data_IF_949573875104
#
_entry.id   IF_949573875104
#
_cell.length_a   1.000
_cell.length_b   1.000
_cell.length_c   1.000
_cell.angle_alpha   90.00
_cell.angle_beta   90.00
_cell.angle_gamma   90.00
#
_symmetry.space_group_name_H-M   'P 1'
#
loop_
_entity.id
_entity.type
_entity.pdbx_description
1 polymer ?
#
# COMPACT_ATOMS: atom_id res chain seq x y z
N UNK A 1 -5.48 8.51 11.55
CA UNK A 1 -5.88 6.49 11.19
C UNK A 1 -4.77 6.35 11.12
N UNK A 2 -4.63 5.29 11.65
CA UNK A 2 -2.97 4.37 11.63
C UNK A 2 -3.12 3.02 10.79
N UNK A 3 -2.66 3.29 9.89
CA UNK A 3 -2.47 1.97 9.03
C UNK A 3 -1.66 1.06 10.18
N UNK A 4 -2.77 -0.37 9.77
CA UNK A 4 -1.78 -1.61 10.66
C UNK A 4 -0.11 -2.01 10.31
N UNK A 5 0.74 -1.67 11.38
CA UNK A 5 2.09 -2.16 10.83
C UNK A 5 2.45 -3.19 9.78
N UNK A 6 1.56 -3.88 9.58
CA UNK A 6 1.70 -5.30 8.74
C UNK A 6 0.17 -5.89 8.05
N UNK A 7 -0.49 -6.57 6.90
CA UNK A 7 -1.53 -7.12 6.70
C UNK A 7 -1.02 -8.67 6.25
N UNK A 8 -1.95 -9.72 6.43
CA UNK A 8 -1.51 -10.66 5.59
C UNK A 8 -2.81 -11.23 4.79
N UNK A 9 -2.49 -11.96 3.51
CA UNK A 9 -3.29 -12.09 2.41
C UNK A 9 -3.79 -14.20 2.60
N UNK A 10 -4.93 -14.40 3.23
CA UNK A 10 -4.57 -16.02 2.57
C UNK A 10 -5.73 -16.34 1.59
N UNK A 11 -4.76 -17.15 0.85
CA UNK A 11 -5.87 -18.05 -0.84
C UNK A 11 -5.66 -19.38 -0.33
N UNK A 12 -6.71 -19.95 -0.86
CA UNK A 12 -6.95 -21.42 -1.07
C UNK A 12 -5.86 -22.10 -1.99
N UNK A 13 -4.98 -23.15 -1.58
CA UNK A 13 -4.06 -23.71 -2.92
C UNK A 13 -4.86 -24.34 -3.76
N UNK A 14 -5.96 -24.69 -3.65
CA UNK A 14 -6.80 -25.59 -4.67
C UNK A 14 -7.85 -24.65 -5.10
N UNK A 15 -7.56 -23.37 -5.19
CA UNK A 15 -8.85 -22.18 -6.16
C UNK A 15 -7.64 -21.24 -6.62
N UNK A 16 -7.79 -21.34 -7.96
CA UNK A 16 -6.96 -20.38 -8.82
C UNK A 16 -6.98 -18.98 -8.75
N UNK A 17 -8.43 -18.52 -8.60
CA UNK A 17 -9.61 -17.54 -8.09
C UNK A 17 -8.98 -16.79 -6.88
N UNK A 18 -8.91 -17.25 -6.14
CA UNK A 18 -8.32 -17.44 -4.92
C UNK A 18 -6.87 -16.26 -4.94
N UNK A 19 -5.89 -17.09 -5.70
CA UNK A 19 -5.02 -16.68 -5.79
C UNK A 19 -4.89 -15.23 -6.82
N UNK A 20 -5.28 -15.64 -7.55
CA UNK A 20 -5.24 -13.87 -8.25
C UNK A 20 -6.10 -12.89 -7.72
N UNK A 21 -7.22 -13.15 -6.79
CA UNK A 21 -7.79 -12.20 -5.54
C UNK A 21 -7.20 -11.86 -4.43
N UNK A 22 -6.01 -12.72 -4.37
CA UNK A 22 -4.73 -12.29 -3.06
C UNK A 22 -3.70 -11.24 -3.69
N UNK A 23 -3.64 -12.05 -5.00
CA UNK A 23 -2.32 -11.07 -5.71
C UNK A 23 -2.96 -9.56 -5.82
N UNK A 24 -4.19 -9.56 -6.40
CA UNK A 24 -4.71 -8.54 -6.34
C UNK A 24 -5.01 -6.98 -5.42
N UNK A 25 -4.92 -7.97 -3.98
CA UNK A 25 -5.20 -7.19 -3.37
C UNK A 25 -3.79 -7.01 -2.83
N UNK A 26 -2.22 -7.71 -2.60
CA UNK A 26 -1.37 -7.34 -2.15
C UNK A 26 -1.05 -5.94 -3.23
N UNK A 27 -1.11 -6.21 -4.30
CA UNK A 27 -0.62 -4.87 -5.42
C UNK A 27 -1.61 -3.67 -5.08
N UNK A 28 -3.02 -3.33 -4.59
CA UNK A 28 -3.61 -2.27 -4.06
C UNK A 28 -2.97 -2.02 -2.41
N UNK A 29 -2.95 -2.50 -1.34
CA UNK A 29 -2.14 -2.36 -0.51
C UNK A 29 -0.48 -1.53 -0.69
N UNK A 30 0.13 -2.27 -2.27
CA UNK A 30 1.37 -1.63 -2.01
C UNK A 30 1.01 -0.40 -2.90
N UNK A 31 0.08 0.03 -3.52
CA UNK A 31 -0.34 1.33 -4.72
C UNK A 31 -0.85 2.34 -3.34
N UNK A 32 -1.40 1.57 -2.54
CA UNK A 32 -1.61 2.47 -1.45
C UNK A 32 -1.12 3.14 -0.47
N UNK A 33 -0.07 2.53 0.01
CA UNK A 33 1.25 2.58 0.72
C UNK A 33 2.33 3.57 -0.22
N UNK A 34 2.26 3.55 -1.50
CA UNK A 34 3.27 3.79 -2.52
C UNK A 34 2.53 5.87 -2.66
N UNK A 35 1.14 5.84 -2.49
CA UNK A 35 0.47 7.07 -2.88
C UNK A 35 -0.03 7.86 -1.27
N UNK A 36 0.11 6.83 -0.30
CA UNK A 36 0.16 7.58 0.84
C UNK A 36 1.83 8.42 1.34
N UNK A 37 2.96 7.75 0.47
CA UNK A 37 4.15 7.83 0.86
C UNK A 37 4.97 9.27 -0.06
N UNK A 38 3.70 9.34 -1.73
CA UNK A 38 3.82 10.48 -2.09
C UNK A 38 3.50 11.82 -1.37
N UNK A 39 2.77 12.11 -0.51
CA UNK A 39 2.35 13.08 0.58
C UNK A 39 3.22 13.44 1.27
N UNK A 40 4.56 13.17 1.33
CA UNK A 40 4.93 13.67 2.62
C UNK A 40 6.32 14.42 2.15
N UNK A 41 6.97 13.65 1.03
CA UNK A 41 8.63 14.09 0.63
C UNK A 41 8.30 15.10 -0.48
N UNK A 42 7.34 15.93 -1.04
CA UNK A 42 7.29 16.85 -1.47
C UNK A 42 7.36 18.38 -0.85
N UNK A 43 6.83 18.24 0.57
CA UNK A 43 6.18 19.27 1.15
C UNK A 43 7.40 19.79 2.36
N UNK A 44 8.58 19.76 2.22
CA UNK A 44 9.60 19.69 3.05
C UNK A 44 10.85 20.74 2.88
N UNK A 45 10.31 21.28 1.49
CA UNK A 45 11.14 22.04 0.45
C UNK A 45 10.66 23.70 0.05
N UNK A 46 9.81 23.78 0.09
CA UNK A 46 8.83 24.99 -0.21
C UNK A 46 8.90 26.37 0.74
N UNK A 47 9.52 25.63 1.45
CA UNK A 47 9.57 26.61 3.24
C UNK A 47 11.04 27.50 3.83
N UNK A 48 12.14 27.04 3.38
CA UNK A 48 13.12 27.65 3.55
C UNK A 48 13.66 28.52 2.80
N UNK A 49 13.43 29.61 2.10
CA UNK A 49 13.52 30.70 1.79
C UNK A 49 12.88 31.98 2.42
N UNK A 50 13.09 32.62 3.25
CA UNK A 50 12.82 33.76 4.04
C UNK A 50 14.29 34.73 4.06
#
# INVERSE_FOLDING_TARGET
VDWADGFVVVYNINDRTSFINAKNILLQIREARMDNCKGSAAEAFSGLSQ
#
